data_IF_191735161094
#
_entry.id   IF_191735161094
#
_cell.length_a   1.000
_cell.length_b   1.000
_cell.length_c   1.000
_cell.angle_alpha   90.00
_cell.angle_beta   90.00
_cell.angle_gamma   90.00
#
_symmetry.space_group_name_H-M   'P 1'
#
loop_
_entity.id
_entity.type
_entity.pdbx_description
1 polymer ?
#
# COMPACT_ATOMS: atom_id res chain seq x y z
N UNK A 1 -5.81 -14.55 -25.31
CA UNK A 1 -5.52 -13.21 -25.23
C UNK A 1 -5.57 -13.08 -23.29
N UNK A 2 -4.52 -12.91 -23.19
CA UNK A 2 -4.38 -12.19 -21.20
C UNK A 2 -4.81 -10.67 -21.26
N UNK A 3 -5.61 -10.98 -19.96
CA UNK A 3 -6.38 -9.57 -19.46
C UNK A 3 -5.08 -9.07 -18.02
N UNK A 4 -5.22 -8.01 -18.02
CA UNK A 4 -5.06 -7.12 -16.83
C UNK A 4 -5.77 -7.27 -16.12
N UNK A 5 -5.69 -7.85 -14.88
CA UNK A 5 -6.51 -8.06 -13.12
C UNK A 5 -5.95 -7.01 -12.62
N UNK A 6 -6.38 -6.33 -11.50
CA UNK A 6 -6.53 -5.40 -10.54
C UNK A 6 -7.15 -5.19 -9.37
N UNK A 7 -6.48 -5.99 -8.48
CA UNK A 7 -6.62 -5.94 -6.98
C UNK A 7 -6.93 -5.03 -6.23
N UNK A 8 -7.66 -4.43 -5.61
CA UNK A 8 -7.24 -4.04 -3.90
C UNK A 8 -7.10 -4.98 -2.84
N UNK A 9 -6.09 -4.34 -1.81
CA UNK A 9 -5.73 -5.11 -0.69
C UNK A 9 -6.66 -5.18 0.34
N UNK A 10 -6.95 -4.07 0.73
CA UNK A 10 -7.44 -3.66 2.31
C UNK A 10 -9.01 -3.76 1.63
N UNK A 11 -9.69 -4.93 2.70
CA UNK A 11 -11.26 -5.29 2.26
C UNK A 11 -11.51 -6.25 0.87
N UNK A 12 -10.56 -6.56 0.08
CA UNK A 12 -10.48 -6.97 -1.00
C UNK A 12 -10.03 -8.29 -1.01
N UNK A 13 -8.53 -8.46 -0.91
CA UNK A 13 -7.75 -9.39 -1.44
C UNK A 13 -7.73 -9.79 0.35
N UNK A 14 -7.51 -8.83 1.24
CA UNK A 14 -7.14 -9.05 2.92
C UNK A 14 -8.89 -8.39 3.24
N UNK A 15 -8.95 -9.80 3.93
CA UNK A 15 -10.64 -9.27 4.89
C UNK A 15 -10.65 -8.37 5.62
N UNK A 16 -11.54 -7.42 6.27
CA UNK A 16 -11.27 -6.70 7.25
C UNK A 16 -12.02 -7.43 8.19
N UNK A 17 -12.50 -8.82 8.29
CA UNK A 17 -13.02 -9.45 9.51
C UNK A 17 -11.77 -10.50 10.06
N UNK A 18 -11.16 -11.08 9.20
CA UNK A 18 -10.35 -12.36 9.47
C UNK A 18 -9.03 -11.37 9.26
N UNK A 19 -8.53 -10.56 8.91
CA UNK A 19 -7.01 -9.26 8.75
C UNK A 19 -6.55 -10.96 7.61
N UNK A 20 -6.83 -11.59 6.94
CA UNK A 20 -6.03 -13.03 6.13
C UNK A 20 -6.68 -13.14 4.81
N UNK A 21 -5.69 -12.89 4.03
CA UNK A 21 -5.99 -13.53 2.46
C UNK A 21 -6.73 -14.92 2.16
N UNK A 22 -7.91 -14.89 2.15
CA UNK A 22 -8.39 -16.25 2.00
C UNK A 22 -7.52 -17.36 0.86
N UNK A 23 -7.48 -18.51 1.48
CA UNK A 23 -6.88 -19.62 0.25
C UNK A 23 -7.49 -19.60 -1.13
N UNK A 24 -8.66 -19.21 -0.80
CA UNK A 24 -9.53 -19.62 -2.18
C UNK A 24 -8.79 -18.57 -3.12
N UNK A 25 -8.60 -17.13 -2.38
CA UNK A 25 -7.81 -15.53 -3.71
C UNK A 25 -6.91 -16.40 -3.33
N UNK A 26 -5.69 -16.87 -3.25
CA UNK A 26 -4.27 -17.44 -4.02
C UNK A 26 -4.57 -18.01 -4.56
N UNK A 27 -5.14 -18.95 -4.65
CA UNK A 27 -5.04 -20.16 -5.61
C UNK A 27 -6.25 -19.35 -7.06
N UNK A 28 -6.98 -18.30 -6.81
CA UNK A 28 -7.42 -18.02 -8.29
C UNK A 28 -6.54 -16.85 -8.41
N UNK A 29 -6.01 -15.90 -7.97
CA UNK A 29 -4.80 -15.56 -8.72
C UNK A 29 -3.14 -16.27 -8.93
N UNK A 30 -2.95 -17.66 -8.66
CA UNK A 30 -1.87 -18.29 -9.51
C UNK A 30 -2.79 -18.69 -10.61
N UNK A 31 -3.94 -19.67 -10.59
CA UNK A 31 -4.41 -19.75 -12.20
C UNK A 31 -4.57 -19.03 -12.92
N UNK A 32 -5.40 -17.37 -12.56
CA UNK A 32 -5.38 -16.69 -13.06
C UNK A 32 -3.95 -15.97 -14.19
N UNK A 33 -3.14 -15.82 -13.39
CA UNK A 33 -1.37 -16.24 -13.67
C UNK A 33 -1.04 -16.62 -14.70
N UNK A 34 -1.39 -18.24 -14.61
CA UNK A 34 -1.11 -19.96 -14.99
C UNK A 34 -2.33 -19.32 -17.00
N UNK A 35 -3.27 -19.15 -16.69
CA UNK A 35 -3.71 -18.44 -18.05
C UNK A 35 -3.39 -17.95 -18.79
N UNK A 36 -2.05 -16.82 -18.34
CA UNK A 36 -1.27 -15.79 -19.10
C UNK A 36 -2.01 -14.41 -18.73
N UNK A 37 -2.78 -14.11 -17.52
CA UNK A 37 -3.43 -13.21 -17.07
C UNK A 37 -2.19 -12.26 -16.46
N UNK A 38 -2.38 -11.07 -16.50
CA UNK A 38 -1.12 -9.93 -15.86
C UNK A 38 -2.31 -9.38 -14.54
N UNK A 39 -1.76 -9.92 -12.95
CA UNK A 39 -2.21 -9.34 -11.71
C UNK A 39 -1.15 -8.07 -11.05
N UNK A 40 -2.04 -7.28 -11.35
CA UNK A 40 -1.66 -5.77 -10.15
C UNK A 40 -2.43 -5.54 -8.96
N UNK A 41 -1.29 -5.32 -7.78
CA UNK A 41 -2.21 -4.80 -6.70
C UNK A 41 -2.18 -3.15 -7.26
N UNK A 42 -3.59 -2.84 -6.82
CA UNK A 42 -3.60 -1.65 -6.88
C UNK A 42 -4.11 -1.10 -5.28
N UNK A 43 -3.56 0.00 -5.00
CA UNK A 43 -3.39 -0.02 -3.43
C UNK A 43 -3.17 1.38 -2.94
N UNK A 44 -3.84 2.03 -1.41
CA UNK A 44 -3.35 3.76 -0.93
C UNK A 44 -1.79 3.02 -0.11
N UNK A 45 -1.76 1.83 0.01
CA UNK A 45 -0.47 1.63 0.76
C UNK A 45 0.58 2.01 -0.07
N UNK A 46 1.98 2.32 0.21
CA UNK A 46 3.01 2.29 0.05
C UNK A 46 3.86 0.65 -0.60
N UNK A 47 4.58 0.74 -1.26
CA UNK A 47 5.28 -0.73 -1.56
C UNK A 47 5.66 -1.81 -0.43
N UNK A 48 6.34 -1.11 0.51
CA UNK A 48 7.46 -1.83 1.63
C UNK A 48 5.61 -2.25 2.04
N UNK A 49 4.88 -1.39 2.25
CA UNK A 49 3.52 -2.08 3.27
C UNK A 49 2.81 -3.73 2.33
N UNK A 50 2.86 -3.61 1.42
CA UNK A 50 2.52 -4.94 0.12
C UNK A 50 3.15 -6.12 0.81
N UNK A 51 4.52 -5.93 1.43
CA UNK A 51 5.32 -6.87 1.70
C UNK A 51 4.32 -8.24 2.72
N UNK A 52 3.26 -7.88 3.47
CA UNK A 52 2.55 -8.53 4.41
C UNK A 52 2.00 -9.33 3.46
N UNK A 53 1.39 -9.47 2.66
CA UNK A 53 0.81 -10.20 1.38
C UNK A 53 1.74 -10.77 0.20
N UNK A 54 3.04 -10.62 0.51
CA UNK A 54 4.10 -10.87 -0.80
C UNK A 54 3.88 -12.49 -0.81
N UNK A 55 3.76 -13.15 -0.58
CA UNK A 55 3.06 -14.69 -0.32
C UNK A 55 2.01 -14.85 -1.31
N UNK A 56 1.28 -14.18 -1.76
CA UNK A 56 0.37 -13.99 -2.88
C UNK A 56 0.60 -14.30 -4.42
N UNK A 57 2.01 -13.58 -4.65
CA UNK A 57 2.67 -13.92 -5.77
C UNK A 57 2.59 -12.73 -7.00
N UNK A 58 1.82 -11.58 -6.35
CA UNK A 58 2.22 -10.18 -7.07
C UNK A 58 3.25 -9.58 -6.82
N UNK A 59 3.54 -9.01 -7.46
CA UNK A 59 4.95 -8.36 -7.63
C UNK A 59 4.90 -6.87 -8.24
N UNK A 60 3.89 -6.84 -9.28
CA UNK A 60 3.56 -6.05 -9.48
C UNK A 60 2.40 -4.69 -9.44
N UNK A 61 2.54 -3.62 -8.64
CA UNK A 61 1.52 -2.66 -7.64
C UNK A 61 1.36 -1.35 -8.64
N UNK A 62 0.34 -0.95 -8.35
CA UNK A 62 -0.28 0.93 -8.68
C UNK A 62 -0.54 1.14 -7.05
N UNK A 63 0.74 1.98 -5.84
CA UNK A 63 1.17 2.39 -4.91
C UNK A 63 0.23 3.28 -4.86
N UNK A 64 0.37 3.95 -3.25
CA UNK A 64 0.60 5.20 -2.84
C UNK A 64 -1.10 6.07 -3.61
N UNK A 65 -2.13 5.41 -3.87
CA UNK A 65 -3.24 6.01 -4.62
C UNK A 65 -2.32 6.72 -6.14
N UNK A 66 -2.12 5.96 -6.47
CA UNK A 66 -1.82 5.97 -7.74
C UNK A 66 -0.61 6.66 -8.37
N UNK A 67 0.30 7.31 -7.21
CA UNK A 67 1.87 7.79 -7.17
C UNK A 67 2.30 7.01 -7.79
N UNK A 68 3.16 5.64 -7.52
CA UNK A 68 3.76 5.14 -8.00
C UNK A 68 3.48 4.17 -9.13
N UNK A 69 3.86 3.11 -10.06
CA UNK A 69 4.00 2.07 -10.35
C UNK A 69 5.02 1.73 -10.59
N UNK A 70 5.14 0.32 -9.82
CA UNK A 70 6.04 -0.92 -9.59
C UNK A 70 5.98 -1.97 -10.49
N UNK A 71 7.03 -2.90 -11.13
CA UNK A 71 6.61 -3.28 -12.16
C UNK A 71 8.64 -4.29 -12.00
N UNK A 72 8.18 -5.72 -11.56
CA UNK A 72 8.87 -6.57 -10.61
C UNK A 72 9.77 -6.12 -10.17
N UNK A 73 9.08 -5.28 -8.81
CA UNK A 73 9.68 -4.77 -7.45
C UNK A 73 10.39 -4.28 -7.69
N UNK A 74 10.55 -3.30 -9.14
CA UNK A 74 11.41 -1.47 -9.80
C UNK A 74 10.40 -0.31 -9.75
N UNK A 75 10.29 0.60 -9.51
CA UNK A 75 9.56 1.46 -9.52
C UNK A 75 9.99 2.22 -11.01
N UNK A 76 9.19 2.11 -11.92
CA UNK A 76 8.92 2.41 -13.02
C UNK A 76 8.83 3.90 -13.45
N UNK A 77 7.19 3.80 -12.63
CA UNK A 77 6.84 5.45 -12.82
C UNK A 77 6.41 5.73 -11.63
N UNK A 78 7.17 7.57 -10.95
CA UNK A 78 6.64 8.00 -9.81
C UNK A 78 6.49 9.47 -10.70
N UNK A 79 5.27 9.76 -9.31
CA UNK A 79 4.68 10.97 -9.44
C UNK A 79 5.27 11.71 -7.69
N UNK A 80 5.95 12.86 -7.62
CA UNK A 80 5.95 13.58 -6.48
C UNK A 80 5.48 14.63 -6.41
N UNK A 81 5.29 15.06 -4.91
CA UNK A 81 5.05 16.38 -4.95
C UNK A 81 6.36 17.14 -4.86
N UNK A 82 6.49 18.42 -5.13
CA UNK A 82 7.70 19.25 -4.93
C UNK A 82 8.53 19.61 -3.58
N UNK A 83 9.35 19.63 -3.23
CA UNK A 83 9.92 19.25 -1.84
C UNK A 83 9.40 20.95 -1.10
N UNK A 84 8.90 21.96 -1.89
CA UNK A 84 8.89 23.11 -1.32
C UNK A 84 7.37 23.20 -1.13
N UNK A 85 6.57 22.22 -1.95
CA UNK A 85 5.12 22.29 -1.28
C UNK A 85 5.28 21.55 -0.07
N UNK A 86 5.98 20.16 -0.22
CA UNK A 86 5.90 19.14 1.08
C UNK A 86 6.39 19.85 2.53
N UNK A 87 7.26 20.73 2.56
CA UNK A 87 8.31 21.34 3.23
C UNK A 87 6.61 22.54 3.98
N UNK A 88 6.24 22.88 3.09
CA UNK A 88 4.96 24.21 3.49
C UNK A 88 3.90 23.58 4.35
N UNK A 89 3.48 22.30 3.50
CA UNK A 89 2.39 21.71 4.08
C UNK A 89 2.88 20.71 5.22
N UNK A 90 3.95 20.10 5.60
CA UNK A 90 4.20 19.80 6.91
C UNK A 90 4.17 21.19 7.60
N UNK A 91 4.59 22.13 7.69
CA UNK A 91 4.95 22.87 8.68
C UNK A 91 3.70 23.44 9.07
N UNK A 92 2.83 23.55 8.11
CA UNK A 92 1.48 24.28 7.98
C UNK A 92 0.45 22.46 9.49
N UNK A 93 0.98 21.94 9.14
CA UNK A 93 0.61 20.45 9.86
C UNK A 93 0.75 20.70 10.71
N UNK A 94 2.09 20.72 11.17
CA UNK A 94 2.52 21.04 12.79
C UNK A 94 2.32 22.02 13.07
N UNK A 95 2.26 23.23 13.04
CA UNK A 95 1.45 24.77 13.67
C UNK A 95 0.07 24.18 13.32
N UNK A 96 -0.38 23.42 12.90
CA UNK A 96 -1.75 23.20 13.57
C UNK A 96 -2.21 22.14 14.18
N UNK A 97 -0.94 21.66 14.58
CA UNK A 97 -0.95 20.30 15.54
C UNK A 97 -1.43 18.60 15.28
N UNK A 98 -1.31 19.05 13.79
CA UNK A 98 -1.76 17.73 13.15
C UNK A 98 -0.58 16.75 13.40
N UNK A 99 -1.57 15.42 12.50
CA UNK A 99 -0.31 14.26 12.21
C UNK A 99 -0.35 14.17 10.95
N UNK A 100 0.95 13.98 10.44
CA UNK A 100 1.38 13.05 8.79
C UNK A 100 2.03 12.18 8.54
N UNK A 101 1.91 11.40 7.54
CA UNK A 101 2.62 10.29 7.15
C UNK A 101 3.26 10.78 6.17
N UNK A 102 4.57 10.65 5.80
CA UNK A 102 5.18 10.98 4.25
C UNK A 102 5.40 9.36 3.83
N UNK A 103 5.00 9.27 2.25
CA UNK A 103 5.42 7.66 1.87
C UNK A 103 6.36 8.01 0.46
N UNK A 104 7.55 7.50 0.67
CA UNK A 104 7.75 6.89 -0.94
C UNK A 104 7.43 5.63 -1.27
N UNK A 105 8.46 5.14 -2.58
CA UNK A 105 7.93 3.88 -2.87
C UNK A 105 8.45 2.98 -1.87
N UNK A 106 9.47 3.23 -1.50
CA UNK A 106 10.13 2.18 -0.48
C UNK A 106 9.37 1.97 0.75
N UNK A 107 9.75 3.56 1.47
CA UNK A 107 9.87 3.76 2.88
C UNK A 107 8.13 4.77 3.44
N UNK A 108 8.42 5.20 4.58
CA UNK A 108 7.11 5.18 4.87
C UNK A 108 8.03 6.34 6.61
N UNK A 109 7.84 7.61 6.24
CA UNK A 109 8.31 8.37 7.72
C UNK A 109 6.48 9.13 8.67
N UNK A 110 6.65 9.34 9.32
CA UNK A 110 5.60 9.96 10.41
C UNK A 110 5.83 10.60 11.48
N UNK A 111 5.37 11.47 12.10
CA UNK A 111 5.45 12.30 12.99
C UNK A 111 5.08 12.10 14.53
N UNK A 112 6.06 12.39 15.54
CA UNK A 112 5.32 11.25 17.02
C UNK A 112 4.11 11.15 17.36
N UNK A 113 2.81 12.59 16.63
CA UNK A 113 2.02 12.86 16.69
C UNK A 113 1.24 11.78 16.55
N UNK A 114 1.55 11.03 14.96
CA UNK A 114 1.23 10.10 14.54
C UNK A 114 1.27 9.02 14.81
N UNK A 115 2.52 8.69 15.15
CA UNK A 115 3.18 7.25 15.88
C UNK A 115 2.00 7.27 16.99
N UNK A 116 2.20 8.12 17.68
CA UNK A 116 0.79 7.92 19.27
C UNK A 116 -0.06 7.58 18.83
N UNK A 117 -1.34 7.84 17.84
CA UNK A 117 -2.28 7.67 17.38
C UNK A 117 -2.29 6.33 17.10
N UNK A 118 -1.54 5.77 16.24
CA UNK A 118 -1.50 3.97 15.78
C UNK A 118 -1.20 3.65 16.37
N UNK A 119 -0.27 3.62 17.66
CA UNK A 119 -0.38 2.63 18.84
C UNK A 119 -1.30 2.57 19.96
N UNK A 120 -1.83 3.82 19.49
CA UNK A 120 -3.56 3.81 20.58
C UNK A 120 -4.47 2.87 20.10
N UNK A 121 -4.83 2.83 18.65
CA UNK A 121 -5.55 1.95 17.98
C UNK A 121 -5.01 0.98 17.85
N UNK A 122 -3.80 0.45 17.64
CA UNK A 122 -3.22 -1.12 17.39
C UNK A 122 -3.87 -1.72 18.83
N UNK A 123 -3.30 -1.06 19.89
CA UNK A 123 -3.35 -1.30 21.64
C UNK A 123 -4.74 -1.94 21.56
N UNK A 124 -5.62 -1.30 21.46
CA UNK A 124 -7.32 -1.32 21.31
C UNK A 124 -7.41 -2.21 20.67
N UNK A 125 -7.20 -2.85 19.69
CA UNK A 125 -7.64 -3.89 18.53
C UNK A 125 -6.96 -5.57 18.83
N UNK A 126 -5.44 -5.37 19.56
CA UNK A 126 -5.05 -6.29 19.99
C UNK A 126 -5.21 -6.97 21.61
N UNK A 127 -5.66 -6.16 22.20
CA UNK A 127 -6.51 -5.76 23.31
C UNK A 127 -7.70 -6.68 23.99
#
# INVERSE_FOLDING_TARGET
MGKYLFFDIDGTLLSDVTHKVPQSAIEAIKKAKENGHHCFLCTGRSYFMTREISFIGIDDAIIANGAAVVRNGQPELQKTISEDVANKTLKLIEELGGGYQIIDWKNGYQNPYTHAMFEKQFKKEFD
#
